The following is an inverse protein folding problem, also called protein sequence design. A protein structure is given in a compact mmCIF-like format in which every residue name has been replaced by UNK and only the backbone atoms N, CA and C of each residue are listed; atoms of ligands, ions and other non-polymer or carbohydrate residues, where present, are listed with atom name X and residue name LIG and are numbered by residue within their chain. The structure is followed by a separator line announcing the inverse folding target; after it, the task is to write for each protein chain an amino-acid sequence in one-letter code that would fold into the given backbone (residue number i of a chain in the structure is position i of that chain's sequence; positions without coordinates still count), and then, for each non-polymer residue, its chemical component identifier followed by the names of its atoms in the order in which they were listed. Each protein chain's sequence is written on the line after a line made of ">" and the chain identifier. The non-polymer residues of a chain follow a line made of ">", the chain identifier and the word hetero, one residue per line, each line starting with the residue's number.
data_IF_499899663665
#
_entry.id   IF_499899663665
#
_cell.length_a   1.000
_cell.length_b   1.000
_cell.length_c   1.000
_cell.angle_alpha   90.00
_cell.angle_beta   90.00
_cell.angle_gamma   90.00
#
_symmetry.space_group_name_H-M   'P 1'
#
loop_
_entity.id
_entity.type
_entity.pdbx_description
1 polymer ?
#
# COMPACT_ATOMS: atom_id res chain seq x y z
N UNK A 1 -8.01 8.47 6.50
CA UNK A 1 -8.56 7.50 6.76
C UNK A 1 -7.99 6.55 5.12
N UNK A 2 -8.67 6.41 4.44
CA UNK A 2 -8.75 6.10 3.15
C UNK A 2 -7.18 5.67 2.53
N UNK A 3 -6.29 6.43 1.87
CA UNK A 3 -4.79 6.44 1.92
C UNK A 3 -4.08 5.73 2.77
N UNK A 4 -4.59 5.67 4.46
CA UNK A 4 -4.11 5.22 5.44
C UNK A 4 -4.40 3.57 5.19
N UNK A 5 -5.53 3.17 5.19
CA UNK A 5 -6.41 2.10 5.10
C UNK A 5 -5.17 1.40 3.90
N UNK A 6 -5.28 2.22 2.83
CA UNK A 6 -4.67 1.39 1.53
C UNK A 6 -3.14 0.72 1.40
N UNK A 7 -2.51 2.08 2.49
CA UNK A 7 -1.54 1.86 2.71
C UNK A 7 -1.07 0.81 3.34
N UNK A 8 -1.95 0.42 4.40
CA UNK A 8 -1.30 -0.77 5.35
C UNK A 8 -1.86 -2.68 4.67
N UNK A 9 -2.55 -2.41 3.68
CA UNK A 9 -2.87 -3.23 2.77
C UNK A 9 -1.77 -3.69 1.56
N UNK A 10 -1.64 -2.02 1.18
CA UNK A 10 -0.15 -2.00 0.17
C UNK A 10 1.12 -2.88 0.90
N UNK A 11 1.12 -2.11 2.15
CA UNK A 11 2.32 -2.98 3.19
C UNK A 11 2.43 -4.41 2.95
N UNK A 12 1.14 -5.10 3.07
CA UNK A 12 0.69 -6.40 3.19
C UNK A 12 1.07 -7.25 1.49
N UNK A 13 0.73 -6.85 0.88
CA UNK A 13 0.74 -7.01 -0.74
C UNK A 13 2.32 -6.85 -1.06
N UNK A 14 3.06 -5.67 -0.64
CA UNK A 14 4.16 -5.66 -0.79
C UNK A 14 5.57 -6.76 -0.37
N UNK A 15 4.93 -7.57 1.22
CA UNK A 15 5.81 -8.77 1.64
C UNK A 15 5.56 -9.72 0.00
N UNK A 16 4.54 -9.87 -0.64
CA UNK A 16 4.71 -11.21 -1.39
C UNK A 16 4.88 -10.49 -2.96
N UNK A 17 4.92 -9.34 -3.03
CA UNK A 17 5.44 -8.84 -4.81
C UNK A 17 6.79 -8.82 -4.50
N UNK A 18 7.15 -8.43 -3.48
CA UNK A 18 8.90 -7.40 -3.59
C UNK A 18 9.77 -8.87 -3.91
N UNK A 19 9.90 -9.70 -3.05
CA UNK A 19 10.17 -11.49 -3.27
C UNK A 19 9.90 -11.89 -4.92
N UNK A 20 9.20 -11.85 -4.74
CA UNK A 20 8.92 -12.30 -6.59
C UNK A 20 9.12 -11.38 -7.69
N UNK A 21 9.17 -9.99 -7.60
CA UNK A 21 9.78 -9.34 -8.46
C UNK A 21 10.96 -9.52 -8.45
N UNK A 22 12.37 -9.66 -7.56
CA UNK A 22 13.54 -9.75 -7.61
C UNK A 22 13.97 -11.01 -7.87
N UNK A 23 13.32 -12.09 -7.30
CA UNK A 23 13.25 -13.67 -7.46
C UNK A 23 13.40 -13.70 -9.69
N UNK A 24 12.62 -12.78 -9.75
CA UNK A 24 11.89 -13.57 -11.01
C UNK A 24 12.61 -12.33 -12.14
N UNK A 25 13.42 -11.41 -11.69
CA UNK A 25 13.35 -9.57 -12.38
C UNK A 25 12.60 -9.71 -13.04
N UNK A 26 11.26 -8.78 -12.39
CA UNK A 26 10.19 -9.28 -13.18
C UNK A 26 10.03 -7.43 -13.71
N UNK A 27 9.93 -7.05 -14.74
CA UNK A 27 10.00 -5.24 -15.62
C UNK A 27 8.58 -5.19 -16.13
N UNK A 28 7.46 -4.16 -16.19
CA UNK A 28 7.61 -3.43 -15.06
C UNK A 28 7.20 -3.69 -13.61
N UNK A 29 7.84 -2.97 -12.57
CA UNK A 29 7.83 -3.61 -11.33
C UNK A 29 6.03 -2.83 -10.96
N UNK A 30 5.96 -2.11 -11.55
CA UNK A 30 4.33 -1.83 -10.88
C UNK A 30 3.45 -2.77 -11.48
N UNK A 31 2.51 -3.66 -10.69
CA UNK A 31 1.93 -5.18 -10.74
C UNK A 31 0.44 -4.97 -11.63
N UNK A 32 0.03 -3.38 -11.64
CA UNK A 32 -1.33 -3.28 -12.67
C UNK A 32 -0.24 -3.26 -14.08
N UNK A 33 0.43 -2.40 -14.38
CA UNK A 33 0.71 -2.54 -15.70
C UNK A 33 1.27 -3.63 -16.29
N UNK A 34 2.56 -4.59 -14.88
CA UNK A 34 3.05 -5.58 -15.39
C UNK A 34 1.27 -7.09 -15.95
N UNK A 35 1.09 -7.03 -14.94
CA UNK A 35 -0.16 -8.07 -15.44
C UNK A 35 -1.52 -7.21 -16.28
N UNK A 36 -1.34 -6.52 -16.70
CA UNK A 36 -2.24 -5.52 -17.83
C UNK A 36 -1.31 -5.57 -19.35
N UNK A 37 -0.29 -5.51 -18.95
CA UNK A 37 0.74 -5.91 -20.33
C UNK A 37 0.61 -7.84 -21.39
N UNK A 38 0.09 -6.72 -22.24
CA UNK A 38 -0.38 -8.53 -23.77
C UNK A 38 1.09 -8.45 -24.42
N UNK A 39 1.96 -9.02 -23.37
CA UNK A 39 3.64 -9.20 -24.13
C UNK A 39 3.87 -10.81 -23.51
N UNK A 40 4.55 -11.67 -24.43
CA UNK A 40 4.84 -12.86 -23.78
C UNK A 40 5.62 -12.33 -22.27
N UNK A 41 4.97 -13.18 -21.46
CA UNK A 41 5.66 -12.83 -20.05
C UNK A 41 7.02 -14.33 -19.60
N UNK A 42 6.74 -15.18 -20.54
CA UNK A 42 7.24 -16.04 -20.40
C UNK A 42 8.96 -16.11 -21.49
N UNK A 43 8.90 -14.80 -22.33
CA UNK A 43 10.54 -14.81 -22.71
C UNK A 43 11.23 -14.51 -21.91
N UNK A 44 12.69 -15.30 -22.32
CA UNK A 44 13.73 -14.75 -21.07
C UNK A 44 13.57 -15.84 -19.77
N UNK A 45 12.77 -16.38 -19.39
CA UNK A 45 12.35 -16.73 -17.82
C UNK A 45 12.39 -18.10 -18.29
N UNK A 46 14.01 -18.51 -17.59
CA UNK A 46 15.15 -20.19 -17.33
C UNK A 46 14.24 -20.71 -16.13
N UNK A 47 13.79 -20.00 -15.27
CA UNK A 47 13.13 -20.65 -13.87
C UNK A 47 11.84 -21.23 -13.90
N UNK A 48 12.40 -22.75 -13.64
CA UNK A 48 10.83 -23.79 -13.68
C UNK A 48 9.61 -23.88 -12.84
N UNK A 49 10.04 -23.13 -11.95
CA UNK A 49 8.84 -22.37 -10.46
C UNK A 49 7.76 -21.35 -11.27
N UNK A 50 8.65 -20.67 -12.10
CA UNK A 50 7.80 -19.08 -12.75
C UNK A 50 6.64 -19.40 -12.79
N UNK A 51 5.73 -20.15 -13.77
CA UNK A 51 4.76 -20.56 -14.42
C UNK A 51 3.62 -20.72 -13.23
N UNK A 52 4.01 -21.71 -12.02
CA UNK A 52 3.31 -21.42 -11.03
C UNK A 52 3.09 -20.61 -9.97
N UNK A 53 4.89 -19.54 -9.73
CA UNK A 53 4.37 -18.62 -8.80
C UNK A 53 3.79 -17.88 -9.05
N UNK A 54 3.93 -17.25 -10.92
CA UNK A 54 3.36 -15.72 -11.37
C UNK A 54 1.79 -16.42 -11.33
N UNK A 55 1.45 -17.29 -11.69
CA UNK A 55 -0.26 -17.36 -11.60
C UNK A 55 -0.55 -17.36 -9.93
N UNK A 56 0.16 -17.82 -8.99
CA UNK A 56 -0.57 -17.44 -7.63
C UNK A 56 -0.31 -15.98 -7.44
N UNK A 57 1.02 -15.55 -7.53
CA UNK A 57 1.13 -13.51 -7.32
C UNK A 57 -0.20 -13.08 -8.53
N UNK A 58 -0.35 -13.58 -9.50
CA UNK A 58 -1.50 -12.47 -10.07
C UNK A 58 -2.74 -13.06 -9.36
N UNK A 59 -3.27 -13.85 -8.61
CA UNK A 59 -4.11 -14.11 -7.96
C UNK A 59 -4.05 -12.89 -6.12
N UNK A 60 -3.52 -13.53 -6.05
CA UNK A 60 -2.73 -12.58 -4.46
C UNK A 60 -3.05 -10.81 -4.86
N UNK A 61 -2.61 -10.74 -6.04
CA UNK A 61 -2.80 -9.55 -7.09
C UNK A 61 -4.27 -8.79 -7.32
N UNK A 62 -5.15 -9.70 -7.55
CA UNK A 62 -6.81 -9.26 -7.89
C UNK A 62 -7.68 -9.44 -6.43
N UNK A 63 -6.95 -10.22 -5.62
CA UNK A 63 -7.56 -10.19 -4.19
C UNK A 63 -7.19 -9.11 -3.12
N UNK A 64 -5.98 -8.39 -3.60
CA UNK A 64 -5.50 -7.28 -3.15
C UNK A 64 -6.31 -6.13 -4.37
N UNK A 65 -6.42 -6.11 -5.20
CA UNK A 65 -7.43 -5.07 -5.76
C UNK A 65 -9.06 -5.37 -5.32
N UNK A 66 -9.35 -6.25 -4.82
CA UNK A 66 -10.71 -6.56 -4.58
C UNK A 66 -10.89 -5.44 -3.10
N UNK A 67 -9.80 -5.97 -2.18
CA UNK A 67 -9.69 -5.46 -0.61
C UNK A 67 -9.42 -3.89 -1.17
N UNK A 68 -8.55 -2.93 -1.57
CA UNK A 68 -8.82 -1.77 -2.16
C UNK A 68 -10.02 -1.12 -2.70
N UNK A 69 -10.26 -1.74 -3.41
CA UNK A 69 -11.92 -1.32 -3.80
C UNK A 69 -12.85 -1.48 -2.85
N UNK A 70 -12.87 -2.34 -1.83
CA UNK A 70 -13.59 -2.25 -0.55
C UNK A 70 -13.46 -0.92 0.18
N UNK A 71 -11.50 -1.38 0.29
CA UNK A 71 -11.86 0.10 1.36
C UNK A 71 -12.26 1.81 0.68
N UNK A 72 -12.00 1.69 -0.41
CA UNK A 72 -12.47 2.85 -1.67
C UNK A 72 -13.70 3.34 -1.34
N UNK A 73 -14.54 1.94 -1.74
CA UNK A 73 -16.11 2.31 -1.40
C UNK A 73 -16.35 2.19 -0.09
N UNK A 74 -15.57 1.84 0.87
CA UNK A 74 -16.45 2.22 2.12
C UNK A 74 -16.40 3.74 2.68
N UNK A 75 -14.83 4.55 1.91
CA UNK A 75 -14.58 6.04 2.54
C UNK A 75 -15.97 6.80 1.92
N UNK A 76 -16.05 5.98 0.25
CA UNK A 76 -17.47 7.50 0.00
C UNK A 76 -18.20 7.73 1.05
N UNK A 77 -19.16 6.58 2.07
CA UNK A 77 -20.07 7.46 2.84
C UNK A 77 -19.03 7.52 4.31
N UNK A 78 -18.77 8.93 4.56
CA UNK A 78 -18.04 9.51 5.78
C UNK A 78 -19.34 9.16 7.05
N UNK A 79 -19.24 8.28 8.27
CA UNK A 79 -19.72 8.02 9.03
C UNK A 79 -20.05 9.64 9.88
N UNK A 80 -21.76 9.43 10.33
CA UNK A 80 -21.95 10.89 11.18
C UNK A 80 -21.01 11.19 12.30
N UNK A 81 -20.22 9.87 12.85
CA UNK A 81 -19.30 10.37 14.09
C UNK A 81 -17.85 10.60 13.58
N UNK A 82 -17.89 10.09 12.72
CA UNK A 82 -16.30 10.21 11.84
C UNK A 82 -15.82 9.28 11.45
N UNK A 83 -14.71 8.94 11.14
CA UNK A 83 -14.05 7.57 10.87
C UNK A 83 -13.37 7.68 12.51
N UNK A 84 -13.20 5.51 12.52
CA UNK A 84 -12.49 5.02 13.66
C UNK A 84 -11.70 4.15 13.18
N UNK A 85 -10.52 3.98 14.29
CA UNK A 85 -9.33 3.63 13.76
C UNK A 85 -9.93 1.66 14.61
N UNK A 86 -8.68 0.89 13.84
CA UNK A 86 -9.19 -0.36 14.17
C UNK A 86 -9.39 -0.60 15.82
N UNK A 87 -8.47 0.25 16.45
CA UNK A 87 -8.32 0.23 18.14
C UNK A 87 -9.61 0.63 18.42
N UNK A 88 -10.66 1.04 18.07
CA UNK A 88 -11.42 1.62 18.50
C UNK A 88 -11.33 3.22 18.68
N UNK A 89 -10.25 3.68 18.72
CA UNK A 89 -10.13 5.30 18.64
C UNK A 89 -10.99 6.21 17.46
N UNK A 90 -10.75 7.41 17.93
CA UNK A 90 -11.30 8.17 16.80
C UNK A 90 -10.24 8.60 15.93
N UNK A 91 -10.59 8.59 14.57
CA UNK A 91 -9.38 8.79 13.77
C UNK A 91 -8.96 10.45 14.03
N UNK A 92 -7.60 10.80 14.24
CA UNK A 92 -7.28 12.00 14.61
C UNK A 92 -7.37 12.96 13.07
N UNK A 93 -7.56 12.42 11.87
CA UNK A 93 -7.33 13.56 11.33
C UNK A 93 -9.25 13.71 10.45
N UNK A 94 -9.85 13.24 11.43
CA UNK A 94 -11.66 13.80 11.02
C UNK A 94 -11.83 15.11 10.64
N UNK A 95 -11.23 16.10 11.74
CA UNK A 95 -10.94 17.83 11.00
C UNK A 95 -9.93 17.89 10.32
N UNK A 96 -10.24 18.06 9.09
CA UNK A 96 -9.15 18.16 8.01
C UNK A 96 -8.66 19.25 8.32
N UNK A 97 -9.10 20.90 8.88
CA UNK A 97 -8.52 21.95 9.42
C UNK A 97 -7.50 22.00 10.41
N UNK A 98 -8.26 21.42 11.45
CA UNK A 98 -7.75 21.46 12.61
C UNK A 98 -6.89 19.36 13.26
N UNK A 99 -6.08 18.89 13.00
CA UNK A 99 -5.64 17.81 13.50
C UNK A 99 -4.10 17.48 13.91
N UNK A 100 -4.01 16.97 14.72
CA UNK A 100 -2.31 16.73 15.45
C UNK A 100 -1.79 16.08 13.81
N UNK A 101 -0.30 16.18 13.97
CA UNK A 101 0.51 15.00 12.79
C UNK A 101 0.42 13.88 13.30
N UNK A 102 0.68 12.59 12.37
CA UNK A 102 0.56 11.24 12.70
C UNK A 102 2.13 10.88 11.77
N UNK A 103 2.84 10.11 12.35
CA UNK A 103 3.52 9.17 11.98
C UNK A 103 3.49 7.63 12.26
N UNK A 104 3.06 6.88 11.07
CA UNK A 104 3.44 5.75 10.98
C UNK A 104 3.97 4.86 10.22
N UNK A 105 5.09 3.81 10.60
CA UNK A 105 5.72 3.30 9.96
C UNK A 105 5.58 1.35 9.73
N UNK A 106 5.30 1.29 8.29
CA UNK A 106 4.14 0.08 8.21
C UNK A 106 5.73 -1.12 7.78
N UNK A 107 6.88 -1.06 6.46
CA UNK A 107 7.84 -1.76 6.98
C UNK A 107 9.08 -1.22 7.17
N UNK A 108 10.26 -2.01 7.03
CA UNK A 108 11.59 -1.76 7.73
C UNK A 108 11.81 -2.74 9.08
N UNK A 109 12.87 -2.35 9.50
CA UNK A 109 13.40 -3.05 10.82
C UNK A 109 11.93 -4.09 11.46
N UNK A 110 11.18 -2.59 12.06
CA UNK A 110 10.20 -3.08 12.92
C UNK A 110 9.05 -3.47 12.72
N UNK A 111 8.98 -3.29 11.25
CA UNK A 111 7.81 -3.17 10.30
C UNK A 111 7.70 -5.24 10.24
N UNK A 112 8.41 -5.83 9.92
CA UNK A 112 8.74 -7.08 9.79
C UNK A 112 8.93 -7.56 8.56
N UNK A 113 9.63 -8.85 8.46
CA UNK A 113 10.42 -9.55 6.95
C UNK A 113 9.06 -9.71 6.13
N UNK A 114 9.55 -9.74 4.56
CA UNK A 114 9.41 -10.60 3.42
C UNK A 114 8.70 -11.92 3.78
N UNK A 115 7.97 -12.79 2.76
CA UNK A 115 7.91 -14.17 3.08
C UNK A 115 8.70 -14.71 2.64
N UNK A 116 9.68 -14.35 2.50
CA UNK A 116 11.39 -14.85 2.66
C UNK A 116 12.08 -14.71 3.90
N UNK A 117 11.49 -14.01 5.13
CA UNK A 117 12.32 -13.85 5.78
C UNK A 117 13.04 -12.72 5.52
N UNK A 118 13.53 -11.86 4.20
CA UNK A 118 13.70 -11.09 4.73
C UNK A 118 13.46 -9.24 4.90
N UNK A 119 14.66 -8.28 5.31
CA UNK A 119 13.81 -6.97 5.29
C UNK A 119 13.80 -6.11 4.02
N UNK A 120 12.48 -5.39 4.33
CA UNK A 120 12.13 -4.19 3.02
C UNK A 120 12.52 -3.04 3.31
N UNK A 121 12.40 -2.62 2.26
CA UNK A 121 12.36 -1.09 2.70
C UNK A 121 11.62 -0.58 3.86
N UNK A 122 12.04 0.95 4.28
CA UNK A 122 11.39 0.85 5.05
C UNK A 122 9.90 1.85 4.51
N UNK A 123 8.65 1.99 4.81
CA UNK A 123 7.12 2.37 4.04
C UNK A 123 6.80 3.67 5.85
N UNK A 124 7.06 4.46 5.76
CA UNK A 124 6.46 5.81 6.83
C UNK A 124 5.42 6.80 6.20
N UNK A 125 3.97 6.77 7.00
CA UNK A 125 3.13 7.63 6.45
C UNK A 125 3.18 8.68 7.20
N UNK A 126 3.47 9.98 6.63
CA UNK A 126 3.55 10.81 7.51
C UNK A 126 2.36 12.29 7.29
N UNK A 127 1.21 12.20 8.21
CA UNK A 127 0.44 13.49 8.01
C UNK A 127 1.17 14.81 8.57
N UNK A 128 0.84 15.83 8.60
CA UNK A 128 1.05 17.05 8.72
C UNK A 128 0.50 17.70 9.61
N UNK A 129 0.57 18.07 10.96
CA UNK A 129 -0.29 18.81 12.14
C UNK A 129 -0.81 20.19 11.14
N UNK A 130 -2.39 19.96 11.03
CA UNK A 130 -2.65 21.53 10.80
C UNK A 130 -3.56 21.72 11.85
N UNK A 131 -3.30 23.53 11.93
CA UNK A 131 -4.13 24.36 12.86
C UNK A 131 -5.30 25.53 12.49
N UNK A 132 -6.59 25.61 12.65
CA UNK A 132 -6.81 27.08 11.86
C UNK A 132 -6.10 28.29 12.59
N UNK A 133 -5.88 29.33 11.80
CA UNK A 133 -5.41 30.74 11.93
C UNK A 133 -3.40 30.15 11.08
N UNK A 134 -3.91 29.47 10.76
CA UNK A 134 -1.99 28.89 10.04
C UNK A 134 -1.99 28.76 9.08
N UNK A 135 -1.40 29.41 7.78
CA UNK A 135 -0.84 29.30 6.92
C UNK A 135 -0.46 28.08 6.25
N UNK A 136 -1.02 27.37 5.63
CA UNK A 136 -0.06 26.03 4.99
C UNK A 136 -0.03 25.75 3.42
N UNK A 137 1.34 25.99 3.18
CA UNK A 137 1.58 25.88 1.79
C UNK A 137 1.22 24.38 1.18
N UNK A 138 0.17 24.60 -0.10
CA UNK A 138 0.43 23.66 -1.06
C UNK A 138 2.01 22.90 -1.23
N UNK A 139 2.00 21.18 -2.14
CA UNK A 139 3.03 20.90 -2.21
C UNK A 139 4.33 22.20 -3.35
N UNK A 140 5.47 22.25 -2.34
CA UNK A 140 6.12 23.61 -2.74
C UNK A 140 6.92 22.33 -3.69
N UNK A 141 6.74 22.31 -4.90
CA UNK A 141 7.80 21.65 -5.99
C UNK A 141 9.36 22.11 -6.27
N UNK A 142 10.11 21.02 -5.51
CA UNK A 142 11.94 21.55 -6.62
C UNK A 142 11.75 21.63 -7.40
#
# INVERSE_FOLDING_TARGET
>A
MCTFEALSETAEFARKWVPFCKKFNIEPRAPEMYFALKVDYLKDKVQPTFVKERRAMKREYEEFKVRINAIVAKAQKVPPEGWIMQDGTPWPGNNTRDHPGMIQVFLGHSGGHDVEGNELPRLVYVSREKRPGFAHHKKLAP
#
